data_IF_869240739576
#
_entry.id   IF_869240739576
#
_cell.length_a   1.000
_cell.length_b   1.000
_cell.length_c   1.000
_cell.angle_alpha   90.00
_cell.angle_beta   90.00
_cell.angle_gamma   90.00
#
_symmetry.space_group_name_H-M   'P 1'
#
loop_
_entity.id
_entity.type
_entity.pdbx_description
1 polymer ?
#
# COMPACT_ATOMS: atom_id res chain seq x y z
N UNK A 1 -5.37 -1.33 -11.41
CA UNK A 1 -3.80 -1.47 -12.14
C UNK A 1 -3.83 -2.66 -12.97
N UNK A 2 -3.07 -2.61 -14.04
CA UNK A 2 -2.83 -3.83 -15.13
C UNK A 2 -2.31 -4.94 -14.39
N UNK A 3 -3.22 -5.98 -14.14
CA UNK A 3 -2.75 -7.70 -13.52
C UNK A 3 -1.89 -8.00 -14.83
N UNK A 4 -0.88 -7.53 -15.27
CA UNK A 4 0.78 -8.08 -16.07
C UNK A 4 1.76 -9.46 -15.10
N UNK A 5 1.43 -10.70 -15.02
CA UNK A 5 1.98 -11.54 -14.44
C UNK A 5 1.63 -12.69 -14.10
N UNK A 6 0.47 -13.59 -14.85
CA UNK A 6 0.12 -14.98 -14.70
C UNK A 6 0.56 -15.63 -15.81
N UNK A 7 1.19 -16.72 -15.51
CA UNK A 7 1.11 -17.81 -16.55
C UNK A 7 0.04 -19.17 -16.13
N UNK A 8 -0.49 -19.08 -16.50
CA UNK A 8 -1.41 -20.26 -16.12
C UNK A 8 -2.92 -20.23 -16.65
N UNK A 9 -3.02 -21.37 -16.75
CA UNK A 9 -4.90 -21.53 -17.32
C UNK A 9 -6.15 -21.27 -16.69
N UNK A 10 -5.96 -20.21 -15.74
CA UNK A 10 -6.90 -19.77 -14.72
C UNK A 10 -7.73 -21.06 -13.36
N UNK A 11 -7.13 -21.62 -13.46
CA UNK A 11 -7.17 -22.80 -11.98
C UNK A 11 -6.06 -23.21 -11.05
N UNK A 12 -5.16 -22.29 -11.44
CA UNK A 12 -3.77 -22.40 -10.69
C UNK A 12 -4.08 -21.79 -9.45
N UNK A 13 -4.43 -21.82 -8.21
CA UNK A 13 -4.06 -20.94 -7.14
C UNK A 13 -2.98 -19.61 -7.86
N UNK A 14 -3.31 -18.01 -7.67
CA UNK A 14 -2.68 -17.19 -8.20
C UNK A 14 -1.30 -17.48 -7.66
N UNK A 15 -0.38 -18.12 -8.45
CA UNK A 15 0.94 -17.92 -8.21
C UNK A 15 1.56 -16.34 -9.10
N UNK A 16 1.17 -15.73 -8.12
CA UNK A 16 1.03 -14.06 -8.54
C UNK A 16 2.49 -13.09 -8.22
N UNK A 17 3.91 -14.06 -9.06
CA UNK A 17 5.19 -13.46 -8.13
C UNK A 17 4.68 -11.72 -7.70
N UNK A 18 4.60 -11.21 -8.56
CA UNK A 18 4.15 -9.37 -8.57
C UNK A 18 3.05 -8.87 -9.26
N UNK A 19 2.51 -7.82 -8.91
CA UNK A 19 1.67 -6.44 -9.66
C UNK A 19 2.37 -5.52 -9.96
N UNK A 20 1.72 -4.95 -10.42
CA UNK A 20 2.55 -3.37 -10.66
C UNK A 20 1.36 -2.01 -10.88
N UNK A 21 1.74 -1.20 -10.19
CA UNK A 21 1.19 -0.09 -10.22
C UNK A 21 1.37 1.40 -11.27
N UNK A 22 1.02 2.49 -11.25
CA UNK A 22 1.05 3.45 -11.78
C UNK A 22 1.68 3.28 -13.39
N UNK A 23 1.73 1.86 -13.46
CA UNK A 23 2.14 1.68 -15.12
C UNK A 23 1.73 2.64 -16.49
N UNK A 24 0.11 2.86 -16.26
CA UNK A 24 -0.55 3.32 -17.14
C UNK A 24 -0.54 2.64 -18.88
N UNK A 25 -1.01 3.21 -19.98
CA UNK A 25 -0.89 2.65 -21.37
C UNK A 25 0.40 2.85 -22.04
N UNK A 26 1.28 3.15 -21.15
CA UNK A 26 2.49 3.74 -21.95
C UNK A 26 3.73 2.53 -21.54
N UNK A 27 3.56 1.37 -20.51
CA UNK A 27 4.02 0.84 -20.29
C UNK A 27 4.22 -0.90 -20.27
N UNK A 28 4.86 -1.73 -20.95
CA UNK A 28 4.63 -3.05 -21.08
C UNK A 28 5.69 -3.54 -20.18
N UNK A 29 5.42 -4.73 -19.58
CA UNK A 29 5.99 -6.19 -18.73
C UNK A 29 6.16 -7.48 -18.82
N UNK A 30 6.88 -7.89 -18.82
CA UNK A 30 6.78 -9.00 -19.13
C UNK A 30 7.99 -9.81 -17.79
N UNK A 31 6.96 -10.15 -17.00
CA UNK A 31 7.38 -11.71 -15.99
C UNK A 31 8.28 -12.79 -16.23
N UNK A 32 9.27 -12.61 -16.07
CA UNK A 32 10.14 -13.81 -16.57
C UNK A 32 10.06 -14.94 -15.73
N UNK A 33 10.19 -14.84 -14.38
CA UNK A 33 9.85 -15.90 -13.36
C UNK A 33 10.02 -15.46 -12.19
N UNK A 34 9.91 -15.79 -10.58
CA UNK A 34 9.81 -15.82 -9.67
C UNK A 34 9.76 -17.16 -9.14
N UNK A 35 10.05 -16.87 -7.22
CA UNK A 35 9.30 -18.22 -6.26
C UNK A 35 9.88 -17.02 -5.13
N UNK A 36 9.43 -17.73 -3.91
CA UNK A 36 9.48 -17.06 -2.66
C UNK A 36 10.46 -16.40 -2.42
N UNK A 37 11.70 -16.20 -3.17
CA UNK A 37 12.90 -15.36 -2.95
C UNK A 37 13.22 -14.89 -4.00
N UNK A 38 13.00 -15.16 -5.10
CA UNK A 38 13.48 -14.89 -6.48
C UNK A 38 12.22 -13.73 -6.96
N UNK A 39 12.36 -12.74 -8.11
CA UNK A 39 11.58 -11.87 -9.04
C UNK A 39 12.49 -11.69 -10.20
N UNK A 40 12.11 -11.82 -11.21
CA UNK A 40 12.82 -11.32 -12.35
C UNK A 40 12.11 -10.66 -13.60
N UNK A 41 11.64 -9.73 -14.35
CA UNK A 41 11.37 -8.89 -15.27
C UNK A 41 12.05 -8.02 -16.07
N UNK A 42 11.21 -7.94 -17.13
CA UNK A 42 11.62 -7.31 -18.43
C UNK A 42 10.17 -5.92 -18.10
N UNK A 43 10.86 -4.92 -18.20
CA UNK A 43 9.74 -3.63 -18.58
C UNK A 43 10.60 -2.66 -19.60
N UNK A 44 9.92 -2.05 -20.44
CA UNK A 44 9.55 -0.93 -21.53
C UNK A 44 8.68 -0.35 -20.84
N UNK A 45 9.16 1.45 -21.12
CA UNK A 45 8.56 2.08 -21.01
C UNK A 45 7.91 3.14 -22.79
N UNK A 46 7.47 3.43 -23.67
CA UNK A 46 6.66 3.90 -24.87
C UNK A 46 6.73 5.34 -24.05
N UNK A 47 6.53 5.92 -23.13
CA UNK A 47 5.88 7.23 -22.49
C UNK A 47 7.09 7.90 -21.82
N UNK A 48 6.50 8.88 -21.24
CA UNK A 48 7.75 9.69 -20.55
C UNK A 48 8.23 8.68 -19.25
N UNK A 49 9.41 9.43 -18.55
CA UNK A 49 9.98 8.77 -17.85
C UNK A 49 8.92 8.43 -16.44
N UNK A 50 8.96 7.86 -15.59
CA UNK A 50 8.12 8.18 -14.48
C UNK A 50 8.74 6.89 -13.30
N UNK A 51 8.01 6.81 -12.73
CA UNK A 51 7.98 6.39 -11.06
C UNK A 51 6.85 4.94 -11.53
N UNK A 52 6.76 3.99 -11.14
CA UNK A 52 6.06 2.72 -10.81
C UNK A 52 6.43 1.74 -9.71
N UNK A 53 5.26 1.26 -9.51
CA UNK A 53 5.44 0.64 -8.08
C UNK A 53 5.41 -1.24 -8.46
N UNK A 54 6.42 -1.98 -7.75
CA UNK A 54 6.21 -3.99 -8.37
C UNK A 54 5.40 -3.94 -6.66
N UNK A 55 4.79 -4.60 -6.41
CA UNK A 55 3.62 -4.67 -5.28
C UNK A 55 4.64 -6.59 -5.51
N UNK A 56 4.65 -7.10 -4.45
CA UNK A 56 5.60 -8.76 -4.18
C UNK A 56 4.27 -9.12 -3.59
N UNK A 57 4.42 -10.56 -4.07
CA UNK A 57 3.40 -10.88 -2.86
C UNK A 57 3.62 -12.45 -2.40
N UNK A 58 4.37 -13.01 -3.39
CA UNK A 58 4.60 -13.83 -3.16
C UNK A 58 5.99 -14.40 -1.95
N UNK A 59 6.94 -13.16 -2.24
CA UNK A 59 8.13 -12.98 -1.22
C UNK A 59 7.75 -13.21 0.23
N UNK A 60 9.08 -13.99 0.56
CA UNK A 60 9.12 -14.18 1.62
C UNK A 60 9.81 -12.74 2.64
N UNK A 61 9.46 -12.58 3.80
CA UNK A 61 10.17 -11.64 4.86
C UNK A 61 11.46 -11.96 4.64
N UNK A 62 12.46 -10.71 4.57
CA UNK A 62 13.69 -10.81 4.59
C UNK A 62 15.04 -9.41 3.85
N UNK A 63 15.48 -9.31 3.79
CA UNK A 63 16.48 -8.31 2.94
C UNK A 63 16.58 -8.99 1.48
N UNK A 64 16.56 -8.36 0.53
CA UNK A 64 16.54 -8.37 -0.63
C UNK A 64 17.93 -7.66 -1.35
N UNK A 65 18.44 -8.42 -2.58
CA UNK A 65 19.42 -7.19 -3.61
C UNK A 65 18.43 -7.34 -4.49
N UNK A 66 17.74 -5.79 -4.69
CA UNK A 66 17.28 -5.49 -5.77
C UNK A 66 17.95 -4.71 -6.74
N UNK A 67 17.71 -4.90 -8.36
CA UNK A 67 18.81 -4.68 -9.22
C UNK A 67 17.87 -4.13 -10.43
N UNK A 68 18.09 -3.14 -10.77
CA UNK A 68 17.68 -2.88 -12.09
C UNK A 68 19.03 -2.36 -13.24
N UNK A 69 18.61 -3.31 -14.46
CA UNK A 69 19.85 -2.75 -15.05
C UNK A 69 19.19 -2.44 -16.68
N UNK A 70 19.35 -1.63 -17.63
CA UNK A 70 19.22 -1.22 -18.55
C UNK A 70 20.03 -2.14 -19.91
N UNK A 71 18.72 -3.03 -20.77
CA UNK A 71 19.54 -3.61 -22.04
C UNK A 71 20.40 -2.78 -22.93
N UNK A 72 21.31 -2.78 -23.17
CA UNK A 72 22.30 -1.85 -23.94
C UNK A 72 22.84 -2.68 -24.47
N UNK A 73 22.62 -3.33 -25.90
CA UNK A 73 24.03 -3.83 -26.81
C UNK A 73 25.40 -3.35 -26.58
N UNK A 74 26.77 -4.23 -25.70
CA UNK A 74 27.55 -3.15 -25.75
C UNK A 74 28.20 -2.37 -24.38
N UNK A 75 26.87 -1.89 -23.10
CA UNK A 75 27.52 -1.11 -22.43
C UNK A 75 27.97 -2.05 -20.96
N UNK A 76 29.11 -1.31 -20.71
CA UNK A 76 29.18 -2.10 -19.16
C UNK A 76 28.09 -2.20 -18.14
N UNK A 77 27.99 -2.81 -17.43
CA UNK A 77 26.91 -3.15 -16.18
C UNK A 77 26.37 -1.80 -15.52
N UNK A 78 25.96 -1.00 -16.20
CA UNK A 78 25.68 0.29 -15.69
C UNK A 78 23.75 -0.51 -14.44
N UNK A 79 23.96 -0.17 -13.81
CA UNK A 79 22.83 -0.44 -12.78
C UNK A 79 22.12 1.16 -12.83
N UNK A 80 20.52 0.78 -13.26
CA UNK A 80 19.86 2.18 -12.82
C UNK A 80 19.32 2.24 -10.97
N UNK A 81 19.41 0.78 -10.15
CA UNK A 81 19.37 0.39 -9.22
C UNK A 81 20.14 -0.28 -8.73
N UNK A 82 20.85 -0.79 -7.69
CA UNK A 82 21.16 -1.70 -6.89
C UNK A 82 21.28 -1.52 -5.94
N UNK A 83 20.59 -2.26 -4.78
CA UNK A 83 20.23 -1.54 -3.28
C UNK A 83 19.83 -3.03 -2.73
N UNK A 84 20.11 -2.97 -1.23
CA UNK A 84 19.04 -3.79 -0.16
C UNK A 84 17.49 -2.81 -0.52
N UNK A 85 16.50 -4.16 -0.29
CA UNK A 85 15.38 -3.50 0.46
C UNK A 85 14.91 -4.26 1.33
N UNK A 86 14.49 -4.25 2.42
CA UNK A 86 13.90 -4.62 3.87
C UNK A 86 12.45 -5.01 3.22
N UNK A 87 12.16 -6.06 3.40
CA UNK A 87 10.17 -6.48 3.45
C UNK A 87 10.23 -7.22 5.04
N UNK A 88 9.47 -6.65 5.94
CA UNK A 88 8.72 -7.21 6.82
C UNK A 88 7.72 -7.89 6.70
N UNK A 89 7.04 -7.24 6.07
CA UNK A 89 5.75 -8.55 5.74
C UNK A 89 5.99 -9.15 3.61
N UNK A 90 4.75 -9.72 3.52
CA UNK A 90 4.77 -10.29 2.68
C UNK A 90 4.34 -9.23 1.50
N UNK A 91 3.54 -8.43 1.94
CA UNK A 91 3.21 -7.68 0.28
C UNK A 91 3.66 -6.26 0.69
N UNK A 92 4.45 -6.03 -0.29
CA UNK A 92 5.37 -4.43 -0.28
C UNK A 92 5.12 -3.99 -1.32
N UNK A 93 5.01 -2.56 -1.44
CA UNK A 93 5.52 -1.75 -2.93
C UNK A 93 6.47 -1.10 -2.58
N UNK A 94 7.59 -1.59 -3.99
CA UNK A 94 8.32 -1.12 -4.43
C UNK A 94 8.65 -0.46 -5.42
N UNK A 95 9.30 0.90 -4.77
CA UNK A 95 8.94 2.19 -5.82
C UNK A 95 10.25 1.42 -6.96
N UNK A 96 10.11 1.79 -7.87
CA UNK A 96 11.16 1.96 -9.52
C UNK A 96 11.35 2.87 -10.13
N UNK A 97 12.44 3.57 -10.73
CA UNK A 97 12.41 4.22 -11.90
C UNK A 97 12.51 4.26 -12.86
N UNK A 98 11.57 4.14 -13.95
CA UNK A 98 11.42 3.49 -15.37
C UNK A 98 11.65 4.66 -15.89
N UNK A 99 13.46 4.35 -16.75
CA UNK A 99 12.98 5.70 -18.13
C UNK A 99 12.43 5.19 -19.25
N UNK A 100 12.37 6.37 -20.28
CA UNK A 100 11.98 6.89 -21.67
C UNK A 100 12.54 6.07 -22.38
N UNK A 101 11.87 5.03 -23.68
CA UNK A 101 12.22 4.58 -24.44
C UNK A 101 13.47 3.58 -24.11
N UNK A 102 13.16 2.63 -22.87
CA UNK A 102 14.70 1.93 -22.70
C UNK A 102 13.84 0.38 -21.92
N UNK A 103 14.77 -0.70 -22.62
CA UNK A 103 13.94 -1.64 -21.83
C UNK A 103 14.63 -2.36 -20.83
N UNK A 104 14.31 -2.39 -19.30
CA UNK A 104 14.86 -2.32 -18.30
C UNK A 104 14.67 -4.19 -17.92
N UNK A 105 16.00 -4.76 -17.04
CA UNK A 105 15.37 -5.57 -16.54
C UNK A 105 15.69 -5.65 -14.94
N UNK A 106 14.76 -5.38 -14.26
CA UNK A 106 14.49 -5.98 -13.10
C UNK A 106 14.49 -7.62 -12.03
N UNK A 107 15.76 -7.47 -11.20
CA UNK A 107 15.59 -8.67 -10.29
C UNK A 107 15.61 -8.67 -9.15
N UNK A 108 15.33 -9.27 -8.32
CA UNK A 108 15.12 -9.39 -6.95
C UNK A 108 15.65 -10.64 -6.53
N UNK A 109 16.49 -10.64 -5.40
CA UNK A 109 17.12 -11.87 -4.99
C UNK A 109 17.39 -11.68 -3.34
N UNK A 110 16.57 -12.96 -2.93
CA UNK A 110 16.90 -12.76 -0.99
C UNK A 110 18.48 -13.13 -1.03
N UNK A 111 18.90 -12.13 -0.01
CA UNK A 111 20.24 -12.52 0.35
C UNK A 111 20.15 -12.33 2.13
N UNK A 112 18.96 -11.82 2.82
CA UNK A 112 18.45 -12.75 4.32
C UNK A 112 17.90 -13.13 4.44
N UNK A 113 16.95 -14.16 4.65
CA UNK A 113 15.84 -14.66 5.29
C UNK A 113 14.95 -14.46 6.65
N UNK A 114 14.34 -13.14 6.90
CA UNK A 114 13.68 -13.33 8.55
C UNK A 114 13.02 -14.41 9.26
N UNK A 115 13.14 -14.64 10.27
CA UNK A 115 12.58 -15.98 10.43
C UNK A 115 10.84 -15.67 10.44
N UNK A 116 10.24 -16.25 9.71
CA UNK A 116 8.89 -16.39 9.53
C UNK A 116 8.29 -17.47 10.79
N UNK A 117 7.41 -16.81 11.74
CA UNK A 117 6.92 -17.14 12.80
C UNK A 117 5.40 -17.34 11.88
N UNK A 118 4.40 -18.53 12.03
CA UNK A 118 3.50 -18.83 11.87
C UNK A 118 2.36 -18.48 12.90
N UNK A 119 2.66 -17.11 13.58
CA UNK A 119 1.91 -16.16 14.75
C UNK A 119 0.72 -15.63 13.97
N UNK A 120 -0.32 -15.55 15.16
CA UNK A 120 -1.10 -14.84 14.46
C UNK A 120 -0.88 -13.45 14.22
N UNK A 121 -1.40 -12.76 13.82
CA UNK A 121 -1.13 -11.22 13.43
C UNK A 121 -2.23 -10.43 13.66
N UNK A 122 -2.35 -9.53 13.67
CA UNK A 122 -3.55 -8.20 13.09
C UNK A 122 -3.53 -7.67 12.22
N UNK A 123 -4.32 -7.17 11.48
CA UNK A 123 -4.25 -6.80 10.22
C UNK A 123 -5.60 -5.41 10.10
N UNK A 124 -4.99 -4.28 10.34
CA UNK A 124 -6.28 -3.21 10.54
C UNK A 124 -6.35 -2.45 9.52
N UNK A 125 -7.77 -2.37 8.71
CA UNK A 125 -7.89 -1.98 7.08
C UNK A 125 -8.79 -0.66 7.56
N UNK A 126 -9.32 -0.07 6.58
CA UNK A 126 -9.86 0.76 6.32
C UNK A 126 -10.16 1.41 5.19
N UNK A 127 -10.81 1.62 4.09
CA UNK A 127 -10.41 2.04 2.44
C UNK A 127 -11.74 3.71 2.61
N UNK A 128 -12.16 3.96 1.28
CA UNK A 128 -12.29 5.15 1.57
C UNK A 128 -13.63 5.12 1.72
N UNK A 129 -14.94 4.57 1.41
CA UNK A 129 -16.19 4.63 1.83
C UNK A 129 -16.45 4.25 3.05
N UNK A 130 -15.58 4.07 3.97
CA UNK A 130 -15.34 3.74 5.76
C UNK A 130 -15.09 5.32 6.43
N UNK A 131 -14.71 6.65 5.41
CA UNK A 131 -14.60 7.69 5.84
C UNK A 131 -15.83 8.47 5.37
N UNK A 132 -16.78 8.79 6.43
CA UNK A 132 -17.86 10.14 6.09
C UNK A 132 -17.24 11.39 6.49
N UNK A 133 -17.70 11.93 5.87
CA UNK A 133 -17.45 13.94 6.52
C UNK A 133 -18.86 14.35 6.31
N UNK A 134 -19.06 14.95 7.74
CA UNK A 134 -20.26 15.67 7.97
C UNK A 134 -20.00 17.35 8.68
N UNK A 135 -21.35 17.91 8.18
CA UNK A 135 -21.19 19.22 9.57
C UNK A 135 -22.15 18.87 10.68
N UNK A 136 -21.68 19.02 11.88
CA UNK A 136 -22.26 18.71 12.64
C UNK A 136 -22.85 20.12 13.64
N UNK A 137 -24.11 19.76 14.64
CA UNK A 137 -24.66 20.70 14.85
C UNK A 137 -24.42 22.29 15.73
N UNK A 138 -22.58 21.61 15.93
CA UNK A 138 -22.17 22.92 16.28
C UNK A 138 -21.39 23.33 15.05
N UNK A 139 -21.74 23.33 13.87
CA UNK A 139 -20.85 23.75 12.71
C UNK A 139 -19.62 23.43 12.40
N UNK A 140 -18.79 22.48 12.92
CA UNK A 140 -17.90 21.92 13.01
C UNK A 140 -17.89 20.55 11.83
N UNK A 141 -16.52 20.25 11.16
CA UNK A 141 -16.95 18.99 10.43
C UNK A 141 -16.20 18.01 11.70
N UNK A 142 -17.17 16.92 10.81
CA UNK A 142 -17.13 16.05 11.75
C UNK A 142 -16.35 14.59 11.23
N UNK A 143 -15.54 14.17 10.69
CA UNK A 143 -14.87 12.78 10.15
C UNK A 143 -14.93 11.68 11.42
N UNK A 144 -15.93 10.79 10.54
CA UNK A 144 -16.14 9.57 11.14
C UNK A 144 -15.13 8.53 9.92
N UNK A 145 -14.07 7.38 10.68
CA UNK A 145 -13.88 6.60 10.05
C UNK A 145 -13.96 5.05 10.84
N UNK A 146 -14.17 4.20 9.93
CA UNK A 146 -14.40 3.10 10.76
C UNK A 146 -13.38 2.68 10.65
N UNK A 147 -12.59 1.62 11.51
CA UNK A 147 -11.74 0.53 11.33
C UNK A 147 -12.03 -1.02 11.36
N UNK A 148 -11.43 -1.38 10.70
CA UNK A 148 -12.09 -3.16 10.72
C UNK A 148 -10.52 -3.45 11.09
N UNK A 149 -10.43 -4.95 12.19
CA UNK A 149 -9.10 -5.65 11.90
C UNK A 149 -9.93 -6.81 11.15
N UNK A 150 -9.20 -7.07 10.40
CA UNK A 150 -9.28 -8.63 9.67
C UNK A 150 -8.31 -9.50 9.78
N UNK A 151 -7.34 -9.26 10.41
CA UNK A 151 -6.39 -10.33 11.17
C UNK A 151 -6.88 -11.27 12.21
N UNK A 152 -6.25 -12.43 12.40
CA UNK A 152 -6.26 -13.32 13.38
C UNK A 152 -5.84 -13.16 14.69
N UNK A 153 -5.18 -11.65 15.26
CA UNK A 153 -5.03 -11.27 16.33
C UNK A 153 -5.97 -9.71 16.40
N UNK A 154 -6.04 -10.21 17.68
CA UNK A 154 -6.89 -8.57 18.75
C UNK A 154 -5.83 -7.82 18.65
N UNK A 155 -6.31 -6.16 18.17
CA UNK A 155 -5.12 -4.75 18.05
C UNK A 155 -5.45 -4.76 19.39
N UNK A 156 -4.30 -4.24 19.90
CA UNK A 156 -4.06 -3.39 21.18
C UNK A 156 -3.20 -1.95 20.91
N UNK A 157 -3.95 -0.95 21.83
CA UNK A 157 -3.33 0.50 21.87
C UNK A 157 -2.64 0.97 20.32
N UNK A 158 -3.88 0.77 19.45
CA UNK A 158 -3.48 1.28 17.85
C UNK A 158 -3.54 2.83 18.29
N UNK A 159 -2.97 3.66 17.34
CA UNK A 159 -3.29 5.21 17.35
C UNK A 159 -3.93 5.35 15.85
N UNK A 160 -5.01 6.05 16.38
CA UNK A 160 -5.36 6.65 14.24
C UNK A 160 -5.25 7.47 14.60
N UNK A 161 -4.83 8.45 13.46
CA UNK A 161 -4.76 9.36 12.85
C UNK A 161 -5.57 10.36 11.77
N UNK A 162 -5.80 11.53 11.95
CA UNK A 162 -6.39 12.44 10.79
C UNK A 162 -5.29 13.07 10.93
N UNK A 163 -5.24 13.21 9.46
CA UNK A 163 -4.33 14.16 8.40
C UNK A 163 -4.65 14.84 7.00
N UNK A 164 -4.70 16.39 7.18
CA UNK A 164 -5.21 17.41 6.48
C UNK A 164 -3.77 17.52 5.56
N UNK A 165 -3.55 17.32 3.85
CA UNK A 165 -2.74 18.14 3.15
C UNK A 165 -1.74 17.64 3.58
N UNK A 166 -1.62 16.27 4.30
CA UNK A 166 -0.56 15.75 4.97
C UNK A 166 0.18 16.28 5.96
N UNK A 167 -0.50 17.14 6.86
CA UNK A 167 -0.05 17.53 8.02
C UNK A 167 -1.51 16.93 9.38
N UNK A 168 -0.68 16.28 10.20
CA UNK A 168 -1.27 15.77 10.98
C UNK A 168 -2.03 16.32 12.11
N UNK A 169 -3.32 16.62 12.51
CA UNK A 169 -4.31 17.46 13.07
C UNK A 169 -4.92 16.89 14.24
N UNK A 170 -4.97 15.79 14.56
CA UNK A 170 -5.63 15.18 15.26
C UNK A 170 -4.96 13.53 15.33
N UNK A 171 -5.44 12.56 16.99
CA UNK A 171 -5.49 11.73 16.79
C UNK A 171 -6.24 10.31 18.25
N UNK A 172 -6.87 9.53 17.84
CA UNK A 172 -7.49 9.05 18.95
C UNK A 172 -6.50 7.41 19.11
N UNK A 173 -6.32 7.17 20.28
CA UNK A 173 -6.66 5.79 20.88
C UNK A 173 -6.78 4.67 20.82
N UNK A 174 -7.26 4.05 19.72
CA UNK A 174 -8.23 2.67 19.52
C UNK A 174 -7.66 1.51 20.79
N UNK A 175 -8.21 1.76 21.85
CA UNK A 175 -7.71 0.66 22.91
C UNK A 175 -8.05 -0.84 22.67
N UNK A 176 -8.66 -1.41 21.91
CA UNK A 176 -9.07 -2.76 21.58
C UNK A 176 -9.62 -2.93 20.55
N UNK A 177 -9.40 -3.83 19.20
CA UNK A 177 -10.28 -4.15 18.32
C UNK A 177 -10.49 -5.77 18.39
N UNK A 178 -11.39 -6.33 18.82
CA UNK A 178 -10.90 -8.00 18.66
C UNK A 178 -10.54 -8.14 16.86
N UNK A 179 -10.21 -9.49 16.66
CA UNK A 179 -9.93 -10.40 15.50
C UNK A 179 -11.45 -11.08 15.32
N UNK A 180 -11.88 -10.95 13.98
CA UNK A 180 -12.77 -11.64 13.66
C UNK A 180 -12.61 -13.22 13.54
N UNK A 181 -12.16 -13.86 14.56
CA UNK A 181 -12.03 -15.28 14.91
C UNK A 181 -13.39 -16.56 14.90
N UNK A 182 -14.49 -15.60 14.62
CA UNK A 182 -15.83 -15.97 14.33
C UNK A 182 -16.35 -15.94 13.61
N UNK A 183 -15.64 -15.67 12.41
CA UNK A 183 -15.91 -14.90 10.58
C UNK A 183 -17.20 -13.82 11.07
N UNK A 184 -17.30 -13.14 12.13
CA UNK A 184 -18.02 -11.93 12.42
C UNK A 184 -17.38 -11.27 12.47
N UNK A 185 -17.56 -10.04 10.88
CA UNK A 185 -16.70 -8.86 11.29
C UNK A 185 -16.34 -7.93 12.25
N UNK A 186 -15.68 -7.36 12.41
CA UNK A 186 -14.89 -6.77 14.08
C UNK A 186 -14.67 -5.35 13.43
N UNK A 187 -15.19 -4.01 13.85
CA UNK A 187 -14.58 -2.68 13.26
C UNK A 187 -15.26 -1.66 14.63
N UNK A 188 -14.44 -0.64 14.60
CA UNK A 188 -14.61 0.71 15.51
C UNK A 188 -14.51 1.84 15.24
N UNK A 189 -15.43 2.31 15.10
CA UNK A 189 -15.98 4.03 14.49
C UNK A 189 -15.10 5.03 15.33
N UNK A 190 -14.00 5.85 15.03
CA UNK A 190 -13.02 6.92 15.28
C UNK A 190 -14.13 8.09 14.85
N UNK A 191 -13.94 9.27 15.72
CA UNK A 191 -14.69 10.83 14.99
C UNK A 191 -13.50 11.61 15.22
N UNK A 192 -13.45 12.36 14.68
CA UNK A 192 -12.43 13.50 14.41
C UNK A 192 -13.56 14.88 14.35
N UNK A 193 -13.25 15.51 15.16
CA UNK A 193 -13.90 16.72 15.12
C UNK A 193 -12.53 18.19 14.87
N UNK A 194 -13.60 19.02 13.88
CA UNK A 194 -12.20 20.36 13.42
C UNK A 194 -13.16 21.41 12.71
N UNK A 195 -12.33 22.61 12.80
CA UNK A 195 -13.37 23.87 12.40
C UNK A 195 -13.38 23.68 10.85
N UNK A 196 -14.23 24.43 10.26
CA UNK A 196 -13.89 23.89 8.59
C UNK A 196 -13.14 25.02 8.28
N UNK A 197 -12.14 24.19 6.74
CA UNK A 197 -11.51 25.37 6.34
C UNK A 197 -11.95 25.39 4.80
N UNK A 198 -12.47 26.24 4.10
CA UNK A 198 -12.30 25.98 2.66
C UNK A 198 -11.57 25.67 1.46
N UNK A 199 -11.83 25.23 0.76
CA UNK A 199 -10.90 24.66 -0.23
C UNK A 199 -10.90 23.19 -0.17
N UNK A 200 -9.92 22.85 -1.21
CA UNK A 200 -9.98 21.22 -1.36
C UNK A 200 -8.97 20.57 -0.54
N UNK A 201 -8.98 19.28 0.13
CA UNK A 201 -8.50 19.01 1.10
C UNK A 201 -8.13 17.63 0.72
N UNK A 202 -7.24 16.81 1.04
CA UNK A 202 -6.89 15.45 1.56
C UNK A 202 -6.94 15.14 2.84
N UNK A 203 -8.05 14.53 2.86
CA UNK A 203 -8.57 13.99 4.31
C UNK A 203 -7.52 12.37 4.61
N UNK A 204 -6.89 12.56 5.30
CA UNK A 204 -6.18 10.92 5.11
C UNK A 204 -6.36 10.41 6.91
N UNK A 205 -6.96 9.21 6.95
CA UNK A 205 -6.51 8.10 7.87
C UNK A 205 -5.92 7.34 8.02
N UNK A 206 -5.04 7.24 8.95
CA UNK A 206 -3.77 6.15 9.08
C UNK A 206 -3.83 5.43 10.51
N UNK A 207 -3.86 4.55 10.62
CA UNK A 207 -4.17 3.57 11.85
C UNK A 207 -2.68 2.74 11.60
N UNK A 208 -2.09 3.01 12.99
CA UNK A 208 -0.31 1.78 13.80
C UNK A 208 -0.74 1.58 14.95
N UNK A 209 -0.35 0.25 14.81
CA UNK A 209 -0.05 -0.56 15.99
C UNK A 209 1.58 -0.70 16.44
N UNK A 210 1.71 -0.81 17.52
CA UNK A 210 3.12 -1.43 17.45
C UNK A 210 3.48 -3.03 17.67
N UNK A 211 2.47 -3.85 17.43
CA UNK A 211 2.05 -4.92 17.09
C UNK A 211 2.57 -5.37 15.89
N UNK A 212 3.01 -6.61 15.05
CA UNK A 212 3.30 -6.71 14.19
C UNK A 212 1.86 -7.03 13.47
N UNK A 213 2.03 -6.63 12.17
CA UNK A 213 0.39 -6.38 11.17
C UNK A 213 1.18 -8.00 9.85
N UNK A 214 -0.04 -8.70 9.19
CA UNK A 214 -0.39 -9.08 8.23
C UNK A 214 0.45 -8.56 7.30
N UNK A 215 0.13 -7.10 7.27
CA UNK A 215 0.12 -5.73 5.95
C UNK A 215 -0.52 -5.12 6.73
N UNK A 216 0.42 -3.74 6.31
CA UNK A 216 0.63 -2.55 6.50
C UNK A 216 0.03 -1.71 5.43
N UNK A 217 -0.05 -1.72 4.58
CA UNK A 217 -0.86 -1.16 3.00
C UNK A 217 -2.23 -0.67 2.92
N UNK A 218 -2.98 -1.06 3.99
CA UNK A 218 -4.25 -0.92 4.09
C UNK A 218 -4.63 -0.19 5.43
N UNK A 219 -3.52 0.26 6.07
CA UNK A 219 -3.32 0.99 7.06
C UNK A 219 -3.55 2.72 7.15
N UNK A 220 -3.17 2.82 5.66
CA UNK A 220 -4.23 4.34 5.28
C UNK A 220 -5.03 4.47 4.03
N UNK A 221 -5.63 5.42 4.45
CA UNK A 221 -6.36 5.91 3.13
C UNK A 221 -6.54 7.41 3.35
N UNK A 222 -6.85 8.01 1.58
CA UNK A 222 -6.82 9.69 1.61
C UNK A 222 -7.85 9.59 0.55
N UNK A 223 -8.85 10.31 0.71
CA UNK A 223 -10.07 10.90 0.48
C UNK A 223 -10.02 12.29 0.27
N UNK A 224 -10.20 13.27 -0.93
CA UNK A 224 -10.40 14.42 -1.57
C UNK A 224 -11.54 15.13 -0.97
N UNK A 225 -12.12 16.07 -0.32
CA UNK A 225 -12.82 16.81 -0.10
C UNK A 225 -12.91 18.25 -0.30
N UNK A 226 -13.65 19.00 -0.76
CA UNK A 226 -14.28 20.51 -1.14
C UNK A 226 -15.30 21.04 0.33
N UNK A 227 -14.49 21.60 0.79
CA UNK A 227 -15.53 22.62 2.08
C UNK A 227 -15.16 23.71 1.28
N UNK A 228 -16.81 24.51 1.50
CA UNK A 228 -17.02 25.76 1.18
C UNK A 228 -18.03 26.43 2.04
N UNK A 229 -18.04 27.36 2.46
CA UNK A 229 -19.22 28.30 3.72
C UNK A 229 -18.61 27.44 5.08
N UNK A 230 -18.18 26.47 4.98
CA UNK A 230 -18.54 25.58 6.25
C UNK A 230 -19.61 23.78 5.48
N UNK A 231 -19.95 24.25 4.39
CA UNK A 231 -20.49 22.82 3.65
C UNK A 231 -19.82 21.90 3.02
N UNK A 232 -20.00 20.80 2.50
CA UNK A 232 -19.31 19.84 2.12
C UNK A 232 -20.17 19.64 0.94
N UNK A 233 -19.16 20.49 -0.41
CA UNK A 233 -20.14 20.40 -1.82
C UNK A 233 -19.78 19.02 -2.53
N UNK A 234 -18.33 18.01 -2.50
CA UNK A 234 -17.83 16.77 -2.97
C UNK A 234 -17.32 16.20 -1.66
N UNK A 235 -17.01 14.89 -1.87
CA UNK A 235 -16.62 13.98 -1.48
C UNK A 235 -16.24 13.14 -2.75
N UNK A 236 -14.43 12.92 -2.66
CA UNK A 236 -13.97 11.85 -3.87
C UNK A 236 -14.01 11.02 -3.53
#
# INVERSE_FOLDING_TARGET
GMYNGHFGAGYEYPALIASWKNTGKDVAICVQGGDEKTIKASLYNFGTAKQIAMRTWQLQPGEYNLRMKVDQDHAQDHYLLDTIVKLNERVNDIGLPLPTNKLVTVSMSQVKSYKITKTAKTDLSLAERDIQVHKNANEEIEIQAVIHNTGNLSADKCMVSLSINGEVKDSVLLSELEAPNDLQPRSKQVIFRMKPIDGIHDVSINVACKQPEITTLNNKVTVQVQLKEGKIIHSF
#
